data_IF_619306434399
#
_entry.id   IF_619306434399
#
_cell.length_a   1.000
_cell.length_b   1.000
_cell.length_c   1.000
_cell.angle_alpha   90.00
_cell.angle_beta   90.00
_cell.angle_gamma   90.00
#
_symmetry.space_group_name_H-M   'P 1'
#
loop_
_entity.id
_entity.type
_entity.pdbx_description
1 polymer ?
#
# COMPACT_ATOMS: atom_id res chain seq x y z
N UNK A 1 41.37 -47.19 -15.76
CA UNK A 1 41.03 -45.49 -15.71
C UNK A 1 39.49 -45.73 -16.58
N UNK A 2 38.21 -45.94 -16.09
CA UNK A 2 37.25 -45.16 -16.72
C UNK A 2 36.02 -44.52 -16.35
N UNK A 3 36.75 -43.16 -16.46
CA UNK A 3 35.10 -41.81 -16.21
C UNK A 3 34.19 -41.93 -16.71
N UNK A 4 33.72 -42.36 -15.94
CA UNK A 4 31.84 -42.25 -16.08
C UNK A 4 31.29 -40.63 -16.15
N UNK A 5 31.18 -40.18 -17.23
CA UNK A 5 30.82 -39.11 -17.40
C UNK A 5 29.30 -38.59 -17.07
N UNK A 6 28.95 -37.69 -16.13
CA UNK A 6 27.50 -37.44 -15.47
C UNK A 6 27.15 -36.98 -16.69
N UNK A 7 25.55 -37.13 -17.07
CA UNK A 7 24.51 -36.71 -17.99
C UNK A 7 24.43 -35.21 -18.00
N UNK A 8 24.23 -34.31 -18.28
CA UNK A 8 24.18 -33.03 -18.55
C UNK A 8 22.17 -33.17 -18.11
N UNK A 9 21.67 -32.76 -17.01
CA UNK A 9 20.28 -32.83 -17.35
C UNK A 9 20.51 -30.92 -17.58
N UNK A 10 19.95 -31.34 -18.98
CA UNK A 10 18.79 -29.84 -19.50
C UNK A 10 18.09 -29.46 -18.84
N UNK A 11 17.96 -28.42 -17.75
CA UNK A 11 16.80 -27.81 -17.03
C UNK A 11 15.66 -27.46 -17.37
N UNK A 12 15.12 -28.36 -17.69
CA UNK A 12 13.71 -28.09 -18.33
C UNK A 12 12.72 -27.72 -17.02
N UNK A 13 13.20 -26.43 -16.54
CA UNK A 13 12.38 -25.50 -15.94
C UNK A 13 10.72 -25.19 -16.75
N UNK A 14 9.68 -25.63 -16.33
CA UNK A 14 8.38 -25.19 -16.65
C UNK A 14 7.94 -24.22 -15.96
N UNK A 15 8.50 -22.71 -17.13
CA UNK A 15 8.34 -21.85 -17.28
C UNK A 15 6.48 -21.03 -16.58
N UNK A 16 6.50 -21.27 -15.95
CA UNK A 16 4.98 -20.54 -15.37
C UNK A 16 5.34 -19.25 -15.83
N UNK A 17 3.95 -18.85 -16.33
CA UNK A 17 4.18 -17.76 -16.63
C UNK A 17 3.26 -16.85 -15.40
N UNK A 18 3.72 -16.02 -14.73
CA UNK A 18 3.49 -15.35 -13.68
C UNK A 18 2.27 -14.02 -14.18
N UNK A 19 1.59 -14.05 -13.40
CA UNK A 19 0.44 -13.28 -13.42
C UNK A 19 1.23 -11.70 -13.83
N UNK A 20 1.03 -10.81 -14.42
CA UNK A 20 1.30 -9.33 -14.66
C UNK A 20 1.17 -8.53 -13.17
N UNK A 21 2.28 -8.18 -12.68
CA UNK A 21 2.52 -7.55 -11.39
C UNK A 21 1.40 -6.17 -11.78
N UNK A 22 1.07 -5.81 -10.48
CA UNK A 22 0.19 -4.89 -10.54
C UNK A 22 0.90 -3.39 -11.01
N UNK A 23 0.36 -2.19 -11.39
CA UNK A 23 0.61 -1.69 -12.26
C UNK A 23 2.14 -0.95 -11.68
N UNK A 24 3.03 -1.15 -12.65
CA UNK A 24 4.40 -0.39 -12.18
C UNK A 24 4.41 1.01 -11.84
N UNK A 25 3.70 1.77 -11.71
CA UNK A 25 3.54 2.95 -11.64
C UNK A 25 1.97 3.76 -11.01
N UNK A 26 2.16 4.22 -9.49
CA UNK A 26 0.93 4.36 -9.15
C UNK A 26 1.02 6.08 -9.15
N UNK A 27 0.34 6.30 -10.18
CA UNK A 27 0.20 8.12 -10.23
C UNK A 27 0.35 8.40 -8.41
N UNK A 28 0.75 9.58 -8.35
CA UNK A 28 1.63 10.41 -7.39
C UNK A 28 0.07 11.41 -7.10
N UNK A 29 -0.80 11.09 -6.03
CA UNK A 29 -1.70 12.26 -5.84
C UNK A 29 -1.64 13.58 -5.72
N UNK A 30 -2.15 14.69 -6.19
CA UNK A 30 -2.22 16.02 -6.17
C UNK A 30 -2.01 16.14 -4.50
N UNK A 31 -1.16 17.27 -4.52
CA UNK A 31 -1.10 17.77 -2.49
C UNK A 31 -1.61 18.93 -2.56
N UNK A 32 -2.35 18.80 -1.88
CA UNK A 32 -3.41 19.41 -1.14
C UNK A 32 -2.76 20.49 -0.10
N UNK A 33 -3.06 21.84 -0.42
CA UNK A 33 -2.70 23.28 0.37
C UNK A 33 -3.23 22.74 1.41
N UNK A 34 -1.99 23.49 2.82
CA UNK A 34 -2.41 23.61 3.92
C UNK A 34 -3.72 24.38 4.50
N UNK A 35 -4.51 25.73 3.90
CA UNK A 35 -5.43 25.49 4.35
C UNK A 35 -6.72 24.58 3.95
N UNK A 36 -6.32 24.06 2.59
CA UNK A 36 -7.39 23.02 1.81
C UNK A 36 -7.75 22.05 2.92
N UNK A 37 -6.61 21.60 3.56
CA UNK A 37 -6.14 20.58 4.58
C UNK A 37 -7.17 20.53 6.07
N UNK A 38 -6.70 22.05 6.22
CA UNK A 38 -7.37 22.61 7.74
C UNK A 38 -9.00 23.05 7.44
N UNK A 39 -9.46 22.83 6.19
CA UNK A 39 -10.80 23.14 6.11
C UNK A 39 -11.52 21.84 5.21
N UNK A 40 -10.65 20.72 5.25
CA UNK A 40 -11.52 19.56 5.17
C UNK A 40 -11.99 18.94 6.03
N UNK A 41 -13.51 18.18 5.43
CA UNK A 41 -14.46 17.13 5.76
C UNK A 41 -13.76 15.90 6.30
N UNK A 42 -14.74 15.22 7.04
CA UNK A 42 -14.59 14.07 7.48
C UNK A 42 -14.82 13.07 6.57
N UNK A 43 -15.81 13.01 5.85
CA UNK A 43 -16.21 12.52 4.18
C UNK A 43 -15.25 12.35 3.25
N UNK A 44 -14.62 13.50 2.82
CA UNK A 44 -13.31 13.49 2.07
C UNK A 44 -12.11 13.05 2.61
N UNK A 45 -11.82 12.89 3.90
CA UNK A 45 -10.89 12.87 4.44
C UNK A 45 -11.09 11.21 3.96
N UNK A 46 -11.91 10.31 4.61
CA UNK A 46 -12.55 8.95 4.79
C UNK A 46 -12.25 8.45 2.67
N UNK A 47 -12.65 9.51 2.01
CA UNK A 47 -12.18 8.92 0.99
C UNK A 47 -11.25 8.66 -0.08
N UNK A 48 -10.43 10.46 0.44
CA UNK A 48 -9.05 10.34 0.26
C UNK A 48 -7.84 8.75 1.03
N UNK A 49 -8.31 8.43 2.05
CA UNK A 49 -7.70 7.22 2.92
C UNK A 49 -7.82 6.06 2.11
N UNK A 50 -9.10 5.93 1.84
CA UNK A 50 -9.49 4.85 1.15
C UNK A 50 -8.69 4.97 -0.62
N UNK A 51 -8.81 5.95 -1.15
CA UNK A 51 -7.76 5.84 -2.47
C UNK A 51 -6.15 5.83 -2.05
N UNK A 52 -5.86 6.01 -0.83
CA UNK A 52 -4.43 6.36 -1.09
C UNK A 52 -3.76 5.32 0.30
N UNK A 53 -4.78 5.05 0.92
CA UNK A 53 -4.12 4.16 1.75
C UNK A 53 -4.64 3.14 1.84
N UNK A 54 -3.87 1.75 2.48
CA UNK A 54 -3.93 0.93 2.66
C UNK A 54 -4.84 -0.07 3.23
N UNK A 55 -6.15 -0.51 2.43
CA UNK A 55 -7.16 -0.72 2.97
C UNK A 55 -7.46 -1.65 4.34
N UNK A 56 -6.29 -2.27 4.48
CA UNK A 56 -6.54 -3.07 6.20
C UNK A 56 -5.80 -1.58 7.19
N UNK A 57 -5.27 -0.37 7.03
CA UNK A 57 -5.31 0.47 7.90
C UNK A 57 -6.55 1.45 8.50
N UNK A 58 -7.45 1.45 7.21
CA UNK A 58 -8.62 2.24 7.15
C UNK A 58 -9.48 1.04 8.04
N UNK A 59 -9.77 -0.27 7.96
CA UNK A 59 -10.12 -1.21 8.47
C UNK A 59 -10.30 -0.98 10.04
N UNK A 60 -8.85 -0.91 10.52
CA UNK A 60 -9.18 -0.85 11.59
C UNK A 60 -9.16 0.44 12.39
N UNK A 61 -8.97 1.88 11.83
CA UNK A 61 -9.55 2.79 11.75
C UNK A 61 -11.23 2.95 12.37
N UNK A 62 -11.49 1.64 11.40
CA UNK A 62 -13.66 2.02 11.64
C UNK A 62 -13.49 0.84 13.07
N UNK A 63 -12.82 -0.11 13.04
CA UNK A 63 -13.04 -1.34 14.51
C UNK A 63 -12.68 -0.77 15.41
N UNK A 64 -12.08 0.77 15.58
CA UNK A 64 -11.65 2.26 16.68
C UNK A 64 -12.38 3.22 16.74
N UNK A 65 -13.57 3.30 15.64
CA UNK A 65 -14.09 4.44 15.05
C UNK A 65 -13.61 5.89 14.80
N UNK A 66 -12.09 5.83 14.61
CA UNK A 66 -11.71 6.72 14.61
C UNK A 66 -11.82 7.36 13.33
N UNK A 67 -11.98 6.43 12.26
CA UNK A 67 -12.36 7.15 10.73
C UNK A 67 -13.52 8.18 10.63
N UNK A 68 -14.47 8.19 11.59
CA UNK A 68 -15.21 9.05 12.36
C UNK A 68 -14.97 10.58 12.47
N UNK A 69 -13.40 10.51 13.31
CA UNK A 69 -13.03 11.68 14.00
C UNK A 69 -12.25 12.35 13.23
N UNK A 70 -12.21 13.84 13.39
CA UNK A 70 -11.51 14.53 12.46
C UNK A 70 -10.48 15.50 13.86
N UNK A 71 -8.83 14.89 13.91
CA UNK A 71 -8.01 15.68 15.04
C UNK A 71 -7.61 16.74 14.46
N UNK A 72 -8.21 18.44 15.46
CA UNK A 72 -7.62 19.49 14.71
C UNK A 72 -6.49 19.94 15.48
N UNK A 73 -6.32 19.04 16.47
CA UNK A 73 -5.35 19.51 17.17
C UNK A 73 -4.59 18.28 17.96
N UNK A 74 -3.26 18.24 18.51
CA UNK A 74 -2.57 17.09 19.14
C UNK A 74 -1.59 17.95 20.12
N UNK A 75 -1.50 18.14 21.43
CA UNK A 75 -0.92 18.29 22.16
C UNK A 75 -0.32 17.72 23.09
N UNK A 76 1.24 17.62 23.61
CA UNK A 76 1.16 16.91 24.51
C UNK A 76 1.55 15.24 24.97
N UNK A 77 1.95 15.41 23.22
CA UNK A 77 2.25 13.57 22.74
C UNK A 77 4.13 13.97 23.23
N UNK A 78 4.88 13.01 24.11
CA UNK A 78 6.20 13.03 24.28
C UNK A 78 6.42 11.47 23.68
N UNK A 79 7.17 11.47 22.90
CA UNK A 79 7.63 10.05 21.95
C UNK A 79 8.67 9.08 23.22
#
# INVERSE_FOLDING_TARGET
>A
MTVMAKPEQTNLRTMVSAPSLSPATIAKPDLISVEQAKAMDVARMTDLFKAHLNPGQLHFMKLLGFHKIKIERAEGMFY
#
